data_IF_741686426237
#
_entry.id   IF_741686426237
#
_cell.length_a   1.000
_cell.length_b   1.000
_cell.length_c   1.000
_cell.angle_alpha   90.00
_cell.angle_beta   90.00
_cell.angle_gamma   90.00
#
_symmetry.space_group_name_H-M   'P 1'
#
loop_
_entity.id
_entity.type
_entity.pdbx_description
1 polymer ?
#
# COMPACT_ATOMS: atom_id res chain seq x y z
N UNK A 1 -5.16 1.12 -12.20
CA UNK A 1 -4.25 -0.16 -11.45
C UNK A 1 -5.40 0.26 -10.00
N UNK A 2 -4.60 -0.75 -8.79
CA UNK A 2 -4.94 -0.17 -7.78
C UNK A 2 -3.92 -0.04 -6.93
N UNK A 3 -3.69 0.48 -6.63
CA UNK A 3 -2.30 1.02 -4.97
C UNK A 3 -2.99 0.19 -4.03
N UNK A 4 -1.45 -0.45 -3.49
CA UNK A 4 -1.89 -1.70 -2.22
C UNK A 4 -0.60 -1.28 -1.09
N UNK A 5 -1.30 -0.62 -0.18
CA UNK A 5 -0.38 -0.60 1.09
C UNK A 5 -0.10 -1.89 2.16
N UNK A 6 1.06 -1.73 2.83
CA UNK A 6 0.88 -2.68 3.47
C UNK A 6 0.35 -3.31 4.31
N UNK A 7 -1.14 -2.47 5.26
CA UNK A 7 -1.81 -3.10 6.00
C UNK A 7 -2.54 -4.26 5.31
N UNK A 8 -3.58 -4.19 4.28
CA UNK A 8 -3.97 -4.29 3.64
C UNK A 8 -3.39 -6.13 3.07
N UNK A 9 -1.92 -5.86 2.66
CA UNK A 9 -0.86 -6.97 2.40
C UNK A 9 -0.99 -8.06 3.65
N UNK A 10 -0.53 -7.36 4.67
CA UNK A 10 -0.59 -8.06 5.84
C UNK A 10 -1.73 -8.90 6.30
N UNK A 11 -2.75 -8.28 6.32
CA UNK A 11 -4.26 -8.57 6.55
C UNK A 11 -5.10 -9.67 5.46
N UNK A 12 -4.56 -9.91 4.13
CA UNK A 12 -4.98 -10.83 3.33
C UNK A 12 -3.83 -12.14 3.30
N UNK A 13 -2.78 -12.41 4.61
CA UNK A 13 -2.18 -13.12 4.72
C UNK A 13 -2.26 -13.92 6.05
N UNK A 14 -2.22 -12.97 7.22
CA UNK A 14 -2.42 -13.61 8.25
C UNK A 14 -4.00 -13.66 8.68
N UNK A 15 -4.80 -14.36 9.02
CA UNK A 15 -5.93 -14.76 9.34
C UNK A 15 -6.36 -14.29 10.36
N UNK A 16 -5.45 -14.44 11.38
CA UNK A 16 -5.87 -13.83 13.00
C UNK A 16 -5.60 -12.11 12.29
N UNK A 17 -5.73 -11.09 11.76
CA UNK A 17 -5.94 -9.77 11.41
C UNK A 17 -7.34 -9.42 11.58
N UNK A 18 -7.63 -8.39 12.10
CA UNK A 18 -8.76 -8.34 12.51
C UNK A 18 -9.43 -7.58 11.19
N UNK A 19 -9.31 -7.22 10.17
CA UNK A 19 -9.53 -7.15 9.15
C UNK A 19 -9.31 -7.76 7.68
N UNK A 20 -8.94 -8.99 7.88
CA UNK A 20 -8.72 -10.09 7.01
C UNK A 20 -9.96 -10.89 6.76
N UNK A 21 -10.99 -11.39 6.85
CA UNK A 21 -11.87 -11.19 5.78
C UNK A 21 -12.70 -10.03 5.31
N UNK A 22 -12.52 -8.19 5.84
CA UNK A 22 -13.07 -7.44 4.90
C UNK A 22 -11.76 -7.76 3.62
N UNK A 23 -10.49 -7.32 3.89
CA UNK A 23 -9.70 -7.39 3.09
C UNK A 23 -9.67 -8.58 1.85
N UNK A 24 -10.26 -10.19 2.20
CA UNK A 24 -10.33 -10.89 1.36
C UNK A 24 -11.85 -10.99 0.68
N UNK A 25 -13.09 -10.18 1.22
CA UNK A 25 -14.15 -9.63 0.68
C UNK A 25 -13.87 -8.79 -0.25
N UNK A 26 -12.73 -7.72 -0.41
CA UNK A 26 -12.11 -6.63 -0.99
C UNK A 26 -12.10 -6.85 -2.27
N UNK A 27 -10.47 -7.63 -1.79
CA UNK A 27 -9.98 -8.44 -3.50
C UNK A 27 -10.47 -9.12 -3.94
N UNK A 28 -11.66 -9.67 -3.92
CA UNK A 28 -12.81 -10.29 -5.32
C UNK A 28 -12.73 -8.97 -6.02
N UNK A 29 -13.09 -7.67 -5.52
CA UNK A 29 -13.37 -6.75 -6.52
C UNK A 29 -12.75 -6.61 -7.53
N UNK A 30 -11.37 -6.01 -6.85
CA UNK A 30 -10.30 -5.72 -7.64
C UNK A 30 -9.46 -6.34 -8.23
N UNK A 31 -9.13 -5.74 -9.39
CA UNK A 31 -8.24 -6.46 -10.57
C UNK A 31 -6.79 -6.27 -10.11
N UNK A 32 -6.10 -7.26 -10.77
CA UNK A 32 -5.04 -7.82 -10.37
C UNK A 32 -3.92 -7.86 -11.78
N UNK A 33 -2.79 -7.17 -11.54
CA UNK A 33 -2.03 -7.34 -10.01
C UNK A 33 -2.22 -6.05 -9.17
N UNK A 34 -2.34 -6.38 -8.02
CA UNK A 34 -1.94 -4.99 -7.00
C UNK A 34 -0.39 -4.46 -7.00
N UNK A 35 -0.57 -2.70 -7.03
CA UNK A 35 0.43 -2.68 -7.47
C UNK A 35 0.81 -2.00 -6.04
N UNK A 36 2.13 -1.96 -5.37
CA UNK A 36 2.85 -1.52 -4.47
C UNK A 36 4.06 -1.28 -4.55
N UNK A 37 4.66 -0.04 -3.52
CA UNK A 37 6.51 -0.12 -3.72
C UNK A 37 6.82 -0.60 -2.86
N UNK A 38 8.51 -0.38 -3.06
CA UNK A 38 9.82 -1.12 -1.66
C UNK A 38 9.48 -0.81 -0.40
N UNK A 39 9.04 0.55 0.36
CA UNK A 39 8.67 0.93 1.25
C UNK A 39 7.72 0.14 1.84
N UNK A 40 6.34 -0.06 1.38
CA UNK A 40 5.42 -0.15 1.58
C UNK A 40 5.63 -1.99 1.47
N UNK A 41 5.77 -2.71 0.58
CA UNK A 41 6.33 -3.95 0.57
C UNK A 41 7.30 -4.96 1.70
N UNK A 42 8.40 -3.12 2.81
CA UNK A 42 9.23 -3.95 3.22
C UNK A 42 8.54 -3.61 4.49
N UNK A 43 7.92 -3.10 4.69
CA UNK A 43 7.18 -2.88 5.92
C UNK A 43 6.07 -4.18 6.14
N UNK A 44 5.24 -4.25 5.11
CA UNK A 44 4.93 -5.57 5.27
C UNK A 44 5.22 -7.28 5.73
N UNK A 45 6.60 -6.96 5.09
CA UNK A 45 7.86 -8.21 5.05
C UNK A 45 8.13 -8.23 6.62
N UNK A 46 8.64 -7.28 7.31
CA UNK A 46 9.12 -6.70 8.60
C UNK A 46 7.55 -7.02 9.61
N UNK A 47 6.64 -6.81 9.10
CA UNK A 47 4.97 -6.94 9.93
C UNK A 47 4.87 -8.27 9.80
N UNK A 48 4.65 -9.02 8.84
CA UNK A 48 4.41 -10.34 8.76
C UNK A 48 5.52 -11.31 9.50
N UNK A 49 6.96 -10.68 9.38
CA UNK A 49 8.16 -11.90 10.51
C UNK A 49 8.03 -11.92 11.08
N UNK A 50 7.04 -10.72 12.24
CA UNK A 50 6.82 -10.46 13.54
C UNK A 50 5.92 -10.97 14.21
N UNK A 51 4.28 -11.29 12.87
CA UNK A 51 3.36 -11.88 13.49
C UNK A 51 3.23 -13.44 13.29
N UNK A 52 3.90 -13.48 12.02
CA UNK A 52 3.59 -15.15 11.02
C UNK A 52 5.22 -15.96 11.11
N UNK A 53 6.03 -15.08 11.29
CA UNK A 53 7.55 -15.48 11.02
C UNK A 53 7.69 -15.42 9.63
N UNK A 54 8.90 -16.49 9.09
CA UNK A 54 9.25 -16.78 7.71
C UNK A 54 8.14 -17.49 6.86
N UNK A 55 7.12 -18.16 7.68
CA UNK A 55 5.81 -18.82 6.57
C UNK A 55 4.55 -17.29 6.12
N UNK A 56 4.72 -16.23 6.96
CA UNK A 56 3.67 -15.04 6.53
C UNK A 56 4.81 -14.52 5.19
N UNK A 57 6.12 -14.34 5.44
CA UNK A 57 6.72 -13.55 4.58
C UNK A 57 7.23 -14.55 3.14
N UNK A 58 7.18 -15.75 3.20
CA UNK A 58 7.10 -16.82 2.34
C UNK A 58 5.35 -16.67 1.38
N UNK A 59 4.61 -16.26 2.13
CA UNK A 59 3.19 -16.08 1.52
C UNK A 59 3.24 -14.73 0.95
N UNK A 60 3.64 -13.73 1.62
CA UNK A 60 4.26 -12.39 0.84
C UNK A 60 5.03 -12.40 -0.55
N UNK A 61 5.87 -13.50 -0.44
CA UNK A 61 6.71 -13.61 -1.77
C UNK A 61 6.08 -14.53 -2.47
N UNK A 62 5.22 -15.48 -2.63
CA UNK A 62 4.31 -16.10 -3.51
C UNK A 62 3.07 -15.14 -3.83
N UNK A 63 2.59 -13.74 -3.29
CA UNK A 63 1.57 -13.31 -4.40
C UNK A 63 2.75 -12.23 -5.35
N UNK A 64 4.19 -11.83 -5.11
CA UNK A 64 4.69 -10.69 -5.64
C UNK A 64 5.19 -12.11 -7.05
N UNK A 65 5.81 -13.67 -6.67
CA UNK A 65 6.29 -14.47 -7.48
C UNK A 65 5.28 -14.89 -8.36
N UNK A 66 3.76 -15.03 -7.97
CA UNK A 66 3.15 -15.33 -8.76
C UNK A 66 1.93 -14.32 -9.55
N UNK A 67 2.99 -13.14 -9.87
CA UNK A 67 2.13 -11.93 -10.26
C UNK A 67 0.86 -11.39 -10.20
N UNK A 68 0.46 -11.79 -8.67
CA UNK A 68 -1.04 -10.88 -7.88
C UNK A 68 -0.73 -10.20 -7.46
N UNK A 69 0.67 -9.49 -6.89
CA UNK A 69 1.39 -8.65 -6.77
C UNK A 69 2.58 -7.54 -7.64
N UNK A 70 2.50 -6.69 -7.93
CA UNK A 70 3.67 -5.81 -8.45
C UNK A 70 4.28 -5.31 -7.86
N UNK A 71 5.83 -4.71 -7.36
CA UNK A 71 6.59 -3.67 -6.93
C UNK A 71 7.05 -2.92 -8.44
N UNK A 72 6.13 -1.07 -8.26
CA UNK A 72 6.41 -0.56 -8.81
C UNK A 72 7.78 0.21 -8.54
N UNK A 73 8.60 0.39 -9.58
CA UNK A 73 9.62 1.26 -9.45
C UNK A 73 9.18 2.42 -9.12
N UNK A 74 10.49 3.55 -8.76
CA UNK A 74 9.66 4.93 -8.33
C UNK A 74 10.77 5.77 -9.23
N UNK A 75 10.42 6.88 -10.23
CA UNK A 75 11.15 7.61 -10.33
C UNK A 75 12.30 8.77 -9.87
N UNK A 76 12.98 9.39 -10.25
CA UNK A 76 13.67 10.37 -9.44
C UNK A 76 12.39 11.58 -8.81
N UNK A 77 12.17 11.70 -9.96
CA UNK A 77 10.96 12.89 -9.49
C UNK A 77 9.61 12.18 -8.31
N UNK A 78 9.26 10.73 -8.42
CA UNK A 78 8.25 10.39 -7.17
C UNK A 78 9.30 10.12 -6.43
N UNK A 79 10.71 9.71 -5.84
CA UNK A 79 11.05 10.18 -4.87
C UNK A 79 11.26 11.26 -4.10
N UNK A 80 11.62 12.77 -5.49
CA UNK A 80 11.75 13.99 -4.49
C UNK A 80 10.49 14.10 -4.08
N UNK A 81 9.49 14.08 -4.61
CA UNK A 81 7.87 13.96 -4.31
C UNK A 81 7.45 13.38 -3.06
N UNK A 82 7.84 12.32 -2.92
CA UNK A 82 7.60 11.57 -1.71
C UNK A 82 8.08 12.19 -0.27
N UNK A 83 9.75 12.21 -0.76
CA UNK A 83 10.21 13.72 0.12
C UNK A 83 9.70 14.84 0.53
N UNK A 84 8.63 15.77 -0.67
CA UNK A 84 8.26 16.73 -0.30
C UNK A 84 6.75 16.27 -0.03
N UNK A 85 5.80 15.39 -0.01
CA UNK A 85 5.00 14.84 0.59
C UNK A 85 5.10 14.56 2.38
N UNK A 86 6.22 14.30 2.89
CA UNK A 86 6.67 13.74 3.97
C UNK A 86 6.88 15.31 4.70
N UNK A 87 7.31 16.22 3.94
CA UNK A 87 7.42 17.59 4.71
C UNK A 87 6.15 18.11 4.93
N UNK A 88 5.41 18.23 3.79
CA UNK A 88 3.99 18.82 3.74
C UNK A 88 3.10 17.78 4.78
N UNK A 89 2.91 16.56 5.14
CA UNK A 89 2.28 16.38 6.24
C UNK A 89 2.94 15.75 7.01
N UNK A 90 3.98 16.36 7.97
CA UNK A 90 4.95 16.52 8.96
C UNK A 90 4.01 16.61 10.30
N UNK A 91 2.96 17.30 9.82
CA UNK A 91 1.87 17.28 11.44
C UNK A 91 0.67 15.76 11.35
N UNK A 92 0.70 15.47 10.53
CA UNK A 92 0.43 13.89 10.43
C UNK A 92 1.31 12.70 10.18
N UNK A 93 0.93 11.56 10.73
CA UNK A 93 1.76 10.28 11.28
C UNK A 93 1.93 9.86 9.79
N UNK A 94 2.30 10.51 8.45
CA UNK A 94 2.76 9.91 7.49
C UNK A 94 4.38 9.37 6.90
N UNK A 95 4.16 8.40 6.47
CA UNK A 95 5.55 7.59 6.51
C UNK A 95 6.02 7.58 5.30
N UNK A 96 7.26 6.72 5.01
CA UNK A 96 7.88 6.66 3.74
C UNK A 96 7.09 5.66 2.92
N UNK A 97 6.21 4.41 3.49
CA UNK A 97 5.70 4.15 2.58
C UNK A 97 4.26 4.52 1.58
N UNK A 98 3.45 5.40 3.07
CA UNK A 98 2.19 6.02 2.14
C UNK A 98 2.95 7.69 0.96
N UNK A 99 4.23 8.07 1.67
CA UNK A 99 4.31 9.04 0.83
C UNK A 99 4.61 8.17 -0.78
N UNK A 100 5.47 7.44 -0.61
CA UNK A 100 5.82 6.68 -1.88
C UNK A 100 4.73 5.94 -2.94
N UNK A 101 3.76 5.76 -2.20
CA UNK A 101 2.33 5.28 -2.96
C UNK A 101 1.85 6.93 -3.51
N UNK A 102 1.54 7.80 -2.41
CA UNK A 102 1.23 9.09 -3.25
C UNK A 102 1.71 9.33 -4.26
N UNK A 103 3.26 9.76 -4.45
CA UNK A 103 4.04 10.12 -5.06
C UNK A 103 4.27 9.15 -6.24
N UNK A 104 3.46 8.19 -6.23
CA UNK A 104 3.49 6.90 -7.63
C UNK A 104 1.90 6.95 -7.85
N UNK A 105 0.67 7.41 -7.07
CA UNK A 105 -0.20 7.78 -7.48
C UNK A 105 -0.13 9.39 -8.68
N UNK A 106 0.42 9.86 -7.81
CA UNK A 106 0.56 11.28 -8.44
C UNK A 106 0.91 11.33 -10.55
N UNK A 107 2.10 10.51 -10.05
CA UNK A 107 2.83 9.83 -11.54
C UNK A 107 2.00 9.38 -12.41
N UNK A 108 1.46 8.36 -11.75
CA UNK A 108 0.55 7.21 -12.69
C UNK A 108 -0.63 7.87 -13.66
N UNK A 109 -0.91 8.75 -12.41
CA UNK A 109 -2.45 9.15 -12.23
C UNK A 109 -3.62 8.08 -11.80
N UNK A 110 -3.11 7.45 -10.99
CA UNK A 110 -4.34 6.18 -10.39
C UNK A 110 -4.66 7.10 -9.05
N UNK A 111 -5.80 6.16 -8.95
CA UNK A 111 -6.89 7.21 -8.02
C UNK A 111 -7.06 5.71 -7.18
N UNK A 112 -7.09 4.80 -7.38
CA UNK A 112 -7.86 3.51 -6.14
C UNK A 112 -6.44 3.28 -5.38
N UNK A 113 -6.67 3.66 -3.82
CA UNK A 113 -5.97 2.43 -3.50
C UNK A 113 -6.66 1.48 -2.12
N UNK A 114 -5.77 0.28 -1.91
CA UNK A 114 -6.08 -0.86 -1.04
C UNK A 114 -5.29 -0.25 -0.17
N UNK A 115 -6.08 -0.17 0.80
CA UNK A 115 -5.71 0.66 2.23
C UNK A 115 -6.55 0.47 3.51
N UNK A 116 -5.97 0.37 4.62
CA UNK A 116 -7.06 0.05 6.38
C UNK A 116 -6.64 1.55 6.46
N UNK A 117 -5.51 2.36 6.73
CA UNK A 117 -5.61 3.71 7.15
C UNK A 117 -6.60 4.22 7.05
N UNK A 118 -6.79 4.95 7.91
CA UNK A 118 -7.51 6.82 7.99
C UNK A 118 -7.13 7.63 7.24
N UNK A 119 -5.51 7.54 6.99
CA UNK A 119 -5.06 9.11 6.58
C UNK A 119 -4.94 8.92 5.52
N UNK A 120 -5.38 8.03 4.52
CA UNK A 120 -5.69 8.07 2.95
C UNK A 120 -6.78 8.52 2.80
N UNK A 121 -7.67 9.16 3.78
CA UNK A 121 -8.91 10.18 3.94
C UNK A 121 -8.65 11.14 3.54
N UNK A 122 -7.18 11.92 4.39
CA UNK A 122 -6.54 13.03 4.62
C UNK A 122 -5.88 13.47 3.53
N UNK A 123 -5.09 12.40 3.47
CA UNK A 123 -4.14 12.47 1.93
C UNK A 123 -4.75 12.85 0.41
N UNK A 124 -3.89 13.68 0.28
CA UNK A 124 -4.35 14.42 -1.64
C UNK A 124 -3.72 13.89 -2.62
N UNK A 125 -3.97 12.96 -3.83
CA UNK A 125 -3.39 13.28 -4.89
C UNK A 125 -3.20 14.59 -5.71
N UNK A 126 -2.10 15.22 -6.12
CA UNK A 126 -1.69 16.75 -6.06
C UNK A 126 -1.91 17.51 -5.13
N UNK A 127 -2.19 17.68 -4.23
CA UNK A 127 -3.24 18.12 -3.06
C UNK A 127 -4.61 18.67 -3.29
N UNK A 128 -5.09 18.19 -4.43
CA UNK A 128 -6.75 18.44 -4.73
C UNK A 128 -7.40 17.18 -4.41
N UNK A 129 -6.85 15.58 -5.06
CA UNK A 129 -7.73 14.42 -5.33
C UNK A 129 -7.90 13.45 -4.14
N UNK A 130 -9.24 13.07 -3.63
CA UNK A 130 -9.37 11.81 -2.69
C UNK A 130 -9.01 10.92 -3.50
N UNK A 131 -8.17 9.99 -2.63
CA UNK A 131 -8.44 8.47 -2.84
C UNK A 131 -9.58 7.81 -3.21
N UNK A 132 -10.21 7.27 -4.15
CA UNK A 132 -11.18 6.02 -3.74
C UNK A 132 -10.73 4.92 -2.86
N UNK A 133 -11.00 4.82 -1.84
CA UNK A 133 -9.80 3.75 -0.66
C UNK A 133 -10.97 2.68 -0.91
N UNK A 134 -10.24 1.46 -0.47
CA UNK A 134 -10.80 0.10 -0.80
C UNK A 134 -10.15 -0.52 0.79
N UNK A 135 -10.48 -1.54 1.14
CA UNK A 135 -12.60 -1.36 1.36
C UNK A 135 -12.98 0.54 2.11
N UNK A 136 -13.90 0.65 1.32
CA UNK A 136 -14.68 2.07 1.32
C UNK A 136 -16.03 2.15 2.03
#
# INVERSE_FOLDING_TARGET
>A
MTLTDAGPLIALIDADEADHETCVLALRTLRLPLITTWPAFTEAMYLLGRAGGAAGQQALWKLLLSGRLDIAELSAAALERAAALMDKYADLPMDLADATLIALAEERGERRIFALDTDFQVYRIHGRTRFEIIPG
#
